data_IF_299133183559
#
_entry.id   IF_299133183559
#
_cell.length_a   1.000
_cell.length_b   1.000
_cell.length_c   1.000
_cell.angle_alpha   90.00
_cell.angle_beta   90.00
_cell.angle_gamma   90.00
#
_symmetry.space_group_name_H-M   'P 1'
#
loop_
_entity.id
_entity.type
_entity.pdbx_description
1 polymer ?
#
# COMPACT_ATOMS: atom_id res chain seq x y z
N UNK A 1 -2.40 15.43 14.06
CA UNK A 1 -2.90 14.73 12.48
C UNK A 1 -1.58 14.00 12.37
N UNK A 2 -1.95 12.99 11.72
CA UNK A 2 -1.03 11.63 11.80
C UNK A 2 0.34 12.58 10.75
N UNK A 3 1.77 11.98 11.03
CA UNK A 3 2.75 12.50 10.61
C UNK A 3 3.31 12.03 9.52
N UNK A 4 3.79 12.31 8.35
CA UNK A 4 4.20 12.27 6.88
C UNK A 4 5.70 11.39 7.28
N UNK A 5 6.23 11.11 6.57
CA UNK A 5 7.50 10.83 6.42
C UNK A 5 7.86 10.81 5.02
N UNK A 6 9.70 11.18 4.60
CA UNK A 6 10.06 11.10 3.95
C UNK A 6 10.64 9.83 3.05
N UNK A 7 10.51 9.43 2.37
CA UNK A 7 11.11 8.27 2.29
C UNK A 7 12.63 7.86 1.25
N UNK A 8 13.42 7.28 1.62
CA UNK A 8 14.65 7.03 0.95
C UNK A 8 14.49 5.48 0.04
N UNK A 9 15.07 5.50 -1.31
CA UNK A 9 14.68 4.25 -1.68
C UNK A 9 16.37 4.15 -2.19
N UNK A 10 16.89 3.08 -1.59
CA UNK A 10 18.39 2.77 -2.41
C UNK A 10 18.51 1.31 -2.96
N UNK A 11 18.60 1.51 -4.21
CA UNK A 11 19.19 0.37 -5.32
C UNK A 11 20.52 -0.47 -4.04
N UNK A 12 19.92 -1.69 -3.84
CA UNK A 12 20.74 -2.56 -3.05
C UNK A 12 22.54 -3.06 -3.88
N UNK A 13 21.04 -3.92 -5.23
CA UNK A 13 22.27 -4.93 -5.70
C UNK A 13 21.27 -5.64 -7.21
N UNK A 14 21.71 -6.11 -7.81
CA UNK A 14 21.00 -6.95 -9.12
C UNK A 14 21.46 -8.17 -9.42
N UNK A 15 20.82 -9.00 -9.62
CA UNK A 15 21.11 -10.17 -10.23
C UNK A 15 22.03 -10.47 -11.86
N UNK A 16 21.52 -9.13 -12.11
CA UNK A 16 21.70 -9.01 -13.54
C UNK A 16 21.84 -7.44 -13.89
N UNK A 17 22.13 -7.01 -14.92
CA UNK A 17 22.40 -5.48 -15.27
C UNK A 17 20.54 -5.17 -16.28
N UNK A 18 20.63 -4.25 -15.24
CA UNK A 18 19.04 -3.63 -14.99
C UNK A 18 19.12 -2.80 -16.48
N UNK A 19 18.13 -3.30 -17.17
CA UNK A 19 17.71 -2.63 -18.47
C UNK A 19 17.66 -1.32 -18.93
N UNK A 20 17.37 -0.81 -17.87
CA UNK A 20 17.07 0.86 -17.80
C UNK A 20 18.72 1.36 -17.28
N UNK A 21 19.66 0.41 -17.32
CA UNK A 21 21.10 0.53 -17.12
C UNK A 21 21.18 1.52 -15.32
N UNK A 22 20.31 1.32 -14.89
CA UNK A 22 20.33 1.61 -13.02
C UNK A 22 21.70 0.28 -12.35
N UNK A 23 22.03 1.31 -11.50
CA UNK A 23 23.10 0.76 -10.53
C UNK A 23 23.22 0.68 -9.17
N UNK A 24 23.63 -0.54 -8.61
CA UNK A 24 23.40 -0.74 -7.22
C UNK A 24 24.20 0.86 -6.35
N UNK A 25 23.79 1.24 -5.43
CA UNK A 25 23.97 2.65 -5.08
C UNK A 25 23.46 3.65 -5.61
N UNK A 26 22.90 3.63 -6.43
CA UNK A 26 21.61 4.68 -6.86
C UNK A 26 20.84 4.56 -5.71
N UNK A 27 20.13 5.91 -5.18
CA UNK A 27 19.54 6.63 -4.42
C UNK A 27 18.36 7.43 -5.08
N UNK A 28 16.62 7.53 -4.78
CA UNK A 28 16.46 8.43 -4.56
C UNK A 28 15.43 8.87 -3.57
N UNK A 29 14.82 10.58 -3.22
CA UNK A 29 14.04 10.30 -2.41
C UNK A 29 12.55 10.40 -2.96
N UNK A 30 11.43 10.02 -2.33
CA UNK A 30 9.92 9.76 -2.42
C UNK A 30 9.46 10.85 -1.19
N UNK A 31 8.99 11.95 -1.82
CA UNK A 31 8.05 12.91 -0.67
C UNK A 31 7.05 13.06 -1.09
N UNK A 32 6.72 13.62 -1.79
CA UNK A 32 5.82 14.54 -2.81
C UNK A 32 4.85 14.06 -3.83
N UNK A 33 5.77 13.71 -4.81
CA UNK A 33 6.54 13.11 -6.13
C UNK A 33 6.82 11.59 -6.54
N UNK A 34 6.71 11.13 -7.24
CA UNK A 34 7.04 9.72 -7.25
C UNK A 34 8.89 10.27 -7.83
N UNK A 35 10.04 9.70 -7.47
CA UNK A 35 10.91 10.17 -8.03
C UNK A 35 11.56 10.17 -9.39
N UNK A 36 12.28 11.35 -10.33
CA UNK A 36 12.64 11.08 -11.65
C UNK A 36 13.70 9.55 -12.23
N UNK A 37 13.66 9.32 -12.95
CA UNK A 37 14.62 8.37 -13.24
C UNK A 37 14.83 7.15 -12.58
N UNK A 38 13.18 6.49 -11.29
CA UNK A 38 13.42 5.39 -11.21
C UNK A 38 12.06 4.94 -12.28
N UNK A 39 12.35 3.77 -12.68
CA UNK A 39 11.45 3.04 -13.58
C UNK A 39 10.03 2.97 -12.97
N UNK A 40 9.25 2.55 -13.90
CA UNK A 40 7.66 2.81 -13.40
C UNK A 40 7.26 0.91 -12.73
N UNK A 41 7.79 0.01 -13.56
CA UNK A 41 7.62 -1.09 -12.38
C UNK A 41 8.41 -1.65 -11.75
N UNK A 42 9.57 -0.61 -10.87
CA UNK A 42 9.88 -0.73 -9.66
C UNK A 42 9.23 0.04 -9.15
N UNK A 43 8.87 1.73 -9.49
CA UNK A 43 8.19 2.07 -8.98
C UNK A 43 6.96 1.78 -8.00
N UNK A 44 6.14 1.18 -9.38
CA UNK A 44 4.70 0.28 -8.92
C UNK A 44 4.74 -1.11 -7.85
N UNK A 45 6.13 -1.97 -7.97
CA UNK A 45 6.49 -3.00 -6.85
C UNK A 45 6.90 -2.39 -5.60
N UNK A 46 7.38 -1.13 -5.33
CA UNK A 46 7.52 -0.60 -4.19
C UNK A 46 6.61 0.29 -3.60
N UNK A 47 5.96 0.65 -4.32
CA UNK A 47 4.51 1.79 -3.86
C UNK A 47 3.83 1.43 -2.67
N UNK A 48 3.41 0.28 -2.49
CA UNK A 48 2.46 -0.10 -1.48
C UNK A 48 3.36 -0.42 -0.40
N UNK A 49 4.74 -0.79 -0.51
CA UNK A 49 5.37 -0.44 0.89
C UNK A 49 6.49 0.63 1.30
N UNK A 50 5.99 1.84 0.32
CA UNK A 50 6.64 2.96 0.63
C UNK A 50 5.32 4.05 1.42
N UNK A 51 3.81 3.43 0.90
CA UNK A 51 2.91 4.32 1.49
C UNK A 51 2.77 3.53 3.24
N UNK A 52 3.36 2.63 3.56
CA UNK A 52 2.99 2.36 4.50
C UNK A 52 3.95 2.75 5.19
N UNK A 53 5.40 3.32 5.34
CA UNK A 53 6.21 3.70 6.13
C UNK A 53 6.32 4.68 5.50
N UNK A 54 5.63 5.98 5.10
CA UNK A 54 5.73 6.96 4.51
C UNK A 54 4.25 7.39 5.33
N UNK A 55 3.11 7.13 5.77
CA UNK A 55 2.40 6.88 7.07
C UNK A 55 2.59 6.39 8.15
N UNK A 56 3.58 6.24 8.70
CA UNK A 56 4.08 5.68 9.99
C UNK A 56 3.73 4.15 10.23
N UNK A 57 3.55 3.46 9.79
CA UNK A 57 3.38 2.17 9.29
C UNK A 57 5.11 1.19 9.61
N UNK A 58 4.61 -0.07 9.69
CA UNK A 58 6.04 -0.60 9.74
C UNK A 58 5.76 -2.38 9.10
N UNK A 59 6.74 -3.12 9.06
CA UNK A 59 6.43 -4.36 8.73
C UNK A 59 6.95 -5.47 9.46
N UNK A 60 6.05 -6.36 10.26
CA UNK A 60 6.26 -7.26 11.42
C UNK A 60 7.39 -8.23 10.91
N UNK A 61 7.77 -8.49 9.33
CA UNK A 61 9.25 -9.39 8.93
C UNK A 61 10.04 -8.44 8.87
N UNK A 62 10.25 -7.46 9.25
CA UNK A 62 11.60 -6.16 8.96
C UNK A 62 12.09 -5.95 10.36
N UNK A 63 13.29 -6.55 11.04
CA UNK A 63 13.76 -6.17 12.12
C UNK A 63 14.16 -5.02 12.37
N UNK A 64 14.61 -3.86 11.70
CA UNK A 64 14.65 -2.48 12.00
C UNK A 64 12.91 -1.79 11.22
N UNK A 65 12.14 -1.29 12.30
CA UNK A 65 11.24 -0.86 12.03
C UNK A 65 10.88 0.35 10.78
N UNK A 66 12.30 0.68 10.42
CA UNK A 66 12.43 2.17 9.36
C UNK A 66 12.65 1.65 8.11
N UNK A 67 12.83 -0.03 8.06
CA UNK A 67 12.88 -0.37 6.38
C UNK A 67 11.96 -1.58 5.85
N UNK A 68 12.05 -1.08 5.03
CA UNK A 68 10.91 -2.42 4.01
C UNK A 68 12.28 -2.81 2.52
N UNK A 69 12.65 -4.10 2.35
CA UNK A 69 13.78 -4.56 1.44
C UNK A 69 12.74 -5.01 0.34
N UNK A 70 12.78 -4.72 -0.88
CA UNK A 70 11.95 -5.24 -1.63
C UNK A 70 12.54 -5.14 -3.15
N UNK A 71 11.67 -5.64 -4.18
CA UNK A 71 12.26 -6.22 -5.74
C UNK A 71 11.66 -5.73 -6.76
N UNK A 72 11.86 -5.00 -7.36
CA UNK A 72 10.94 -4.96 -8.49
C UNK A 72 10.88 -6.44 -9.22
N UNK A 73 9.71 -6.28 -10.37
CA UNK A 73 8.87 -7.10 -10.46
C UNK A 73 9.39 -8.00 -11.78
N UNK A 74 11.01 -7.67 -11.63
CA UNK A 74 11.58 -8.56 -13.33
C UNK A 74 12.84 -9.84 -12.54
N UNK A 75 11.90 -10.64 -12.92
CA UNK A 75 12.37 -12.04 -12.52
C UNK A 75 14.04 -12.68 -13.32
N UNK A 76 14.48 -11.50 -14.02
CA UNK A 76 16.06 -11.97 -14.45
C UNK A 76 17.07 -11.08 -14.27
N UNK A 77 16.22 -9.47 -13.48
CA UNK A 77 17.26 -8.52 -13.16
C UNK A 77 17.03 -8.20 -11.72
N UNK A 78 15.98 -8.67 -11.14
CA UNK A 78 15.63 -8.46 -9.68
C UNK A 78 16.08 -7.31 -9.01
N UNK A 79 16.61 -6.63 -9.39
CA UNK A 79 17.10 -5.31 -8.78
C UNK A 79 16.52 -5.02 -6.97
N UNK A 80 16.97 -5.21 -6.27
CA UNK A 80 16.46 -4.98 -4.69
C UNK A 80 16.90 -3.85 -4.12
N UNK A 81 16.07 -3.04 -3.58
CA UNK A 81 15.87 -1.97 -3.17
C UNK A 81 15.99 -2.03 -1.78
N UNK A 82 16.10 -0.95 -1.15
CA UNK A 82 16.26 -0.48 0.75
C UNK A 82 15.23 0.72 0.41
N UNK A 83 13.84 0.48 1.05
CA UNK A 83 13.27 1.34 1.25
C UNK A 83 13.13 1.93 2.72
N UNK A 84 13.62 3.22 3.27
CA UNK A 84 14.12 3.68 4.25
C UNK A 84 12.96 4.85 4.62
N UNK A 85 12.41 5.03 5.75
CA UNK A 85 11.69 6.57 6.05
C UNK A 85 12.80 7.53 7.05
N UNK A 86 12.49 8.55 7.09
CA UNK A 86 13.59 9.77 7.20
C UNK A 86 12.40 10.68 7.67
N UNK A 87 12.54 11.32 8.88
CA UNK A 87 13.23 10.47 10.18
C UNK A 87 12.87 9.44 10.59
N UNK A 88 13.92 8.61 11.48
CA UNK A 88 13.72 7.67 12.12
C UNK A 88 13.28 7.45 13.16
N UNK A 89 12.49 6.44 13.36
CA UNK A 89 11.43 5.92 14.23
C UNK A 89 11.80 5.06 15.20
N UNK A 90 11.55 4.50 16.71
CA UNK A 90 11.25 3.09 17.39
C UNK A 90 10.39 2.55 16.89
N UNK A 91 9.22 3.00 16.64
CA UNK A 91 7.81 2.50 16.70
C UNK A 91 7.44 1.88 15.90
N UNK A 92 7.17 0.75 16.14
CA UNK A 92 7.00 -0.46 15.98
C UNK A 92 5.40 -0.47 15.77
N UNK A 93 4.67 -1.05 14.36
CA UNK A 93 3.14 -0.47 14.46
C UNK A 93 2.71 -2.29 14.63
N UNK A 94 1.38 -2.33 15.54
CA UNK A 94 0.65 -3.60 15.50
C UNK A 94 0.37 -3.78 14.38
N UNK A 95 -0.15 -5.54 14.42
CA UNK A 95 -0.89 -5.56 13.29
C UNK A 95 -2.61 -5.49 13.44
N UNK A 96 -3.12 -5.40 12.31
CA UNK A 96 -4.60 -4.79 12.05
C UNK A 96 -5.40 -6.05 11.30
N UNK A 97 -6.40 -6.38 11.51
CA UNK A 97 -7.39 -6.96 10.70
C UNK A 97 -8.04 -5.61 10.05
N UNK A 98 -8.45 -5.41 8.93
CA UNK A 98 -9.15 -4.31 7.93
C UNK A 98 -10.69 -5.35 7.27
N UNK A 99 -11.44 -4.54 7.60
CA UNK A 99 -13.25 -5.18 6.97
C UNK A 99 -13.55 -4.23 6.31
N UNK A 100 -13.66 -4.26 5.08
CA UNK A 100 -14.25 -3.60 3.75
C UNK A 100 -15.54 -3.67 3.64
N UNK A 101 -16.37 -2.65 3.76
CA UNK A 101 -17.84 -2.65 3.45
C UNK A 101 -18.33 -1.56 2.14
N UNK A 102 -18.56 -2.24 1.26
CA UNK A 102 -19.83 -1.35 0.68
C UNK A 102 -20.74 -0.50 1.05
N UNK A 103 -20.88 0.46 1.35
CA UNK A 103 -21.20 1.41 2.22
C UNK A 103 -22.33 2.20 1.43
N UNK A 104 -22.83 2.03 -0.13
CA UNK A 104 -22.95 2.94 -1.07
C UNK A 104 -22.49 3.09 -2.44
N UNK A 105 -22.80 4.23 -3.27
CA UNK A 105 -22.60 4.60 -4.55
C UNK A 105 -22.57 6.22 -5.04
N UNK A 106 -21.67 6.65 -5.12
CA UNK A 106 -21.87 8.31 -5.89
C UNK A 106 -22.78 8.63 -7.72
N UNK A 107 -23.05 7.52 -8.12
CA UNK A 107 -23.95 6.90 -9.86
C UNK A 107 -24.41 6.42 -9.80
N UNK A 108 -25.82 6.58 -10.48
CA UNK A 108 -26.66 5.85 -10.81
C UNK A 108 -26.56 4.61 -11.49
N UNK A 109 -25.52 4.06 -12.36
CA UNK A 109 -25.20 2.98 -13.16
C UNK A 109 -25.06 1.88 -11.87
N UNK A 110 -24.86 0.21 -12.44
CA UNK A 110 -25.07 -0.77 -12.02
C UNK A 110 -24.29 -1.55 -11.95
N UNK A 111 -23.67 -2.40 -10.73
CA UNK A 111 -22.14 -2.76 -10.80
C UNK A 111 -22.21 -4.20 -11.46
N UNK A 112 -21.19 -4.26 -12.81
CA UNK A 112 -21.03 -4.94 -13.57
C UNK A 112 -20.62 -6.41 -13.30
N UNK A 113 -20.09 -6.72 -11.80
CA UNK A 113 -20.18 -7.41 -11.23
C UNK A 113 -20.73 -8.04 -10.44
N UNK A 114 -22.00 -7.20 -9.83
CA UNK A 114 -22.86 -7.62 -9.54
C UNK A 114 -22.88 -6.92 -7.94
N UNK A 115 -22.01 -6.62 -7.28
CA UNK A 115 -21.83 -5.88 -6.06
C UNK A 115 -23.34 -4.96 -5.54
N UNK A 116 -23.17 -5.11 -4.00
CA UNK A 116 -24.41 -4.64 -3.37
C UNK A 116 -23.75 -4.21 -2.28
N UNK A 117 -24.60 -2.83 -1.77
CA UNK A 117 -24.22 -2.26 -0.59
C UNK A 117 -24.99 -2.86 0.45
N UNK A 118 -23.91 -3.00 1.87
CA UNK A 118 -23.98 -4.51 2.72
C UNK A 118 -22.81 -5.47 2.44
N UNK A 119 -22.31 -5.37 0.86
CA UNK A 119 -20.78 -6.58 0.79
C UNK A 119 -19.97 -6.14 1.63
N UNK A 120 -19.66 -7.28 1.91
CA UNK A 120 -18.38 -7.28 3.12
C UNK A 120 -17.14 -8.08 2.81
N UNK A 121 -15.77 -7.72 2.76
CA UNK A 121 -14.61 -8.74 2.78
C UNK A 121 -13.85 -8.10 3.98
N UNK A 122 -13.23 -9.35 4.50
CA UNK A 122 -12.34 -9.07 5.54
C UNK A 122 -10.94 -9.49 5.11
N UNK A 123 -10.02 -8.46 5.70
CA UNK A 123 -8.69 -9.00 5.06
C UNK A 123 -8.33 -9.07 6.95
N UNK A 124 -8.05 -10.19 7.19
CA UNK A 124 -7.15 -10.78 8.16
C UNK A 124 -5.63 -10.82 8.20
N UNK A 125 -4.81 -10.59 9.09
CA UNK A 125 -3.67 -10.49 9.18
C UNK A 125 -2.45 -10.54 8.15
N UNK A 126 -1.48 -10.64 8.05
CA UNK A 126 0.32 -10.96 7.35
C UNK A 126 -0.31 -12.38 6.84
N UNK A 127 -0.05 -12.65 5.79
CA UNK A 127 -0.03 -13.51 4.95
C UNK A 127 -1.50 -14.52 4.71
N UNK A 128 -2.21 -14.18 4.78
CA UNK A 128 -3.81 -14.78 4.44
C UNK A 128 -4.18 -14.24 2.80
N UNK A 129 -4.97 -14.88 2.44
CA UNK A 129 -5.19 -15.01 1.32
C UNK A 129 -6.22 -13.74 0.77
N UNK A 130 -6.48 -13.33 -0.21
CA UNK A 130 -7.04 -12.26 -0.83
C UNK A 130 -8.44 -13.01 -0.87
N UNK A 131 -10.03 -12.30 0.11
CA UNK A 131 -11.08 -12.48 0.07
C UNK A 131 -11.85 -12.91 -1.17
N UNK A 132 -12.71 -13.98 -1.88
CA UNK A 132 -12.76 -14.23 -2.68
C UNK A 132 -14.19 -13.35 -2.62
N UNK A 133 -14.51 -13.27 -4.42
CA UNK A 133 -15.91 -12.49 -4.52
C UNK A 133 -15.51 -11.46 -4.31
N UNK A 134 -14.59 -10.37 -4.67
CA UNK A 134 -14.19 -8.86 -4.80
C UNK A 134 -13.68 -8.78 -5.96
N UNK A 135 -14.19 -8.12 -6.93
CA UNK A 135 -13.96 -7.64 -8.37
C UNK A 135 -12.28 -6.99 -8.59
N UNK A 136 -11.41 -7.59 -9.61
CA UNK A 136 -10.36 -6.91 -8.97
C UNK A 136 -9.59 -5.34 -9.23
N UNK A 137 -10.54 -4.97 -10.16
CA UNK A 137 -10.72 -3.54 -10.04
C UNK A 137 -11.16 -2.67 -8.63
N UNK A 138 -12.22 -2.70 -7.82
CA UNK A 138 -12.29 -2.83 -6.17
C UNK A 138 -11.06 -3.00 -5.40
N UNK A 139 -10.61 -4.53 -5.91
CA UNK A 139 -9.41 -4.85 -5.08
C UNK A 139 -8.21 -3.97 -5.16
N UNK A 140 -7.89 -3.52 -6.74
CA UNK A 140 -6.87 -2.97 -6.51
C UNK A 140 -7.14 -0.90 -5.79
N UNK A 141 -8.12 -0.92 -6.07
CA UNK A 141 -8.53 0.70 -5.18
C UNK A 141 -8.55 0.44 -3.94
N UNK A 142 -8.61 -0.46 -3.30
CA UNK A 142 -8.42 -0.66 -1.91
C UNK A 142 -7.39 -1.30 -1.18
N UNK A 143 -6.47 -1.85 -2.24
CA UNK A 143 -4.90 -2.87 -1.62
C UNK A 143 -4.17 -2.14 -0.83
N UNK A 144 -3.72 -1.07 -1.87
CA UNK A 144 -2.77 0.25 -1.09
C UNK A 144 -3.35 0.36 0.60
N UNK A 145 -4.60 0.96 0.37
CA UNK A 145 -4.50 1.39 1.66
C UNK A 145 -5.46 0.35 3.21
N UNK A 146 -6.02 -0.67 2.76
CA UNK A 146 -5.72 -1.91 3.33
C UNK A 146 -4.11 -2.16 3.55
N UNK A 147 -2.68 -2.15 3.09
CA UNK A 147 -1.55 -2.22 3.66
C UNK A 147 -1.72 -1.36 4.25
N UNK A 148 -1.51 -0.15 4.20
CA UNK A 148 -1.19 1.09 5.05
C UNK A 148 -2.06 0.40 6.51
N UNK A 149 -3.20 0.37 6.61
CA UNK A 149 -4.09 0.44 7.98
C UNK A 149 -3.74 -0.51 8.54
N UNK A 150 -3.94 -1.87 7.59
CA UNK A 150 -3.33 -3.30 8.38
C UNK A 150 -1.71 -3.16 8.95
N UNK A 151 -0.64 -2.54 8.66
CA UNK A 151 0.57 -2.02 9.22
C UNK A 151 0.36 -0.81 9.69
N UNK A 152 -0.46 -0.28 10.59
CA UNK A 152 -0.56 0.66 11.28
C UNK A 152 -0.26 2.31 11.44
N UNK A 153 -0.05 2.60 9.66
CA UNK A 153 0.20 3.94 9.38
C UNK A 153 -1.30 4.33 9.16
N UNK A 154 -1.80 5.57 9.04
CA UNK A 154 -2.43 6.35 9.67
C UNK A 154 -2.61 7.97 8.40
N UNK A 155 -3.46 7.82 7.72
CA UNK A 155 -3.45 8.64 6.50
C UNK A 155 -4.02 9.89 7.39
N UNK A 156 -3.03 11.25 7.24
CA UNK A 156 -2.91 12.52 7.39
C UNK A 156 -4.66 13.34 7.41
N UNK A 157 -5.43 13.31 6.55
CA UNK A 157 -6.39 13.41 5.93
C UNK A 157 -7.54 12.68 6.80
N UNK A 158 -7.78 11.58 7.37
CA UNK A 158 -8.76 11.03 7.78
C UNK A 158 -8.99 11.35 9.50
N UNK A 159 -10.17 11.93 10.18
CA UNK A 159 -10.59 12.52 11.28
C UNK A 159 -10.17 11.32 12.23
N UNK A 160 -10.66 9.66 11.66
CA UNK A 160 -10.63 8.73 13.17
C UNK A 160 -9.30 7.84 11.66
N UNK A 161 -8.96 7.75 12.72
CA UNK A 161 -6.99 6.81 12.21
C UNK A 161 -7.26 5.68 12.03
N UNK A 162 -8.79 5.04 12.22
CA UNK A 162 -9.18 3.46 12.19
C UNK A 162 -9.96 3.46 11.02
N UNK A 163 -10.43 4.42 10.08
CA UNK A 163 -11.42 4.33 9.10
C UNK A 163 -10.51 4.98 7.91
N UNK A 164 -10.91 4.48 6.78
CA UNK A 164 -11.04 4.78 5.10
C UNK A 164 -12.32 4.70 4.52
N UNK A 165 -11.71 5.90 3.36
CA UNK A 165 -13.19 6.05 2.46
C UNK A 165 -12.52 5.67 1.40
N UNK A 166 -12.62 4.64 0.52
CA UNK A 166 -12.35 4.60 -1.24
C UNK A 166 -13.20 4.30 -1.94
N UNK A 167 -13.50 4.35 -3.51
CA UNK A 167 -14.08 4.30 -4.66
C UNK A 167 -13.47 3.45 -5.59
N UNK A 168 -14.62 2.56 -6.30
CA UNK A 168 -13.90 2.07 -6.92
C UNK A 168 -13.72 2.95 -8.37
N UNK A 169 -12.85 2.74 -9.18
CA UNK A 169 -12.45 3.76 -10.68
C UNK A 169 -13.44 3.26 -11.56
N UNK A 170 -14.74 2.58 -11.66
CA UNK A 170 -15.80 3.09 -12.23
C UNK A 170 -16.41 4.19 -12.69
N UNK A 171 -16.35 5.16 -13.54
CA UNK A 171 -16.87 6.31 -13.58
C UNK A 171 -18.27 5.83 -13.52
N UNK A 172 -19.19 5.10 -14.05
CA UNK A 172 -20.88 5.01 -14.27
C UNK A 172 -21.15 4.33 -13.15
N UNK A 173 -20.61 4.03 -12.03
CA UNK A 173 -21.17 3.71 -10.58
C UNK A 173 -20.35 4.39 -9.44
N UNK A 174 -18.79 4.39 -9.27
CA UNK A 174 -18.06 4.70 -8.30
C UNK A 174 -18.98 4.26 -6.89
N UNK A 175 -18.72 2.65 -6.62
CA UNK A 175 -19.20 2.21 -5.62
C UNK A 175 -18.46 2.68 -4.62
N UNK A 176 -18.47 3.38 -3.19
CA UNK A 176 -18.19 3.47 -2.39
C UNK A 176 -17.89 2.36 -1.13
N UNK A 177 -16.40 1.99 -0.72
CA UNK A 177 -16.31 1.71 0.75
C UNK A 177 -15.51 2.01 1.10
N UNK A 178 -16.20 1.72 2.83
CA UNK A 178 -15.27 2.00 4.10
C UNK A 178 -14.63 1.20 4.43
N UNK A 179 -13.58 1.09 4.75
CA UNK A 179 -12.44 0.56 5.51
C UNK A 179 -12.31 0.78 6.92
N UNK A 180 -12.04 -0.24 7.30
CA UNK A 180 -12.54 -0.09 9.06
C UNK A 180 -11.47 -1.05 9.46
N UNK A 181 -10.12 -0.82 10.44
CA UNK A 181 -9.05 -1.69 11.14
C UNK A 181 -9.68 -2.00 12.74
N UNK A 182 -9.33 -3.13 13.03
CA UNK A 182 -9.39 -3.46 14.52
C UNK A 182 -7.73 -4.01 15.19
N UNK A 183 -7.62 -4.13 16.12
CA UNK A 183 -6.69 -4.93 16.33
C UNK A 183 -6.65 -6.42 16.43
N UNK A 184 -5.18 -6.71 15.75
CA UNK A 184 -5.11 -8.45 15.89
C UNK A 184 -5.62 -8.79 17.27
N UNK A 185 -6.70 -9.58 17.80
CA UNK A 185 -6.41 -10.23 19.04
C UNK A 185 -5.69 -11.81 19.30
#
# INVERSE_FOLDING_TARGET
MAQTYKIRIKLLRNDKTCNQGLKPGTEWVYDKTPPQGLCNFAFSSLFPFIEVLKYGGSFPWEPDPNVCTQCCPDHLVNNVFEIRREPETDKKSESYNVTVRLVGKECDGVCSFGHREGDTWEFKGPGELIPGNICPSALKSIADAVMVMRYGGQFPWQSDPDTYTVTCPDPNVRNRFELKRTPKK
#
